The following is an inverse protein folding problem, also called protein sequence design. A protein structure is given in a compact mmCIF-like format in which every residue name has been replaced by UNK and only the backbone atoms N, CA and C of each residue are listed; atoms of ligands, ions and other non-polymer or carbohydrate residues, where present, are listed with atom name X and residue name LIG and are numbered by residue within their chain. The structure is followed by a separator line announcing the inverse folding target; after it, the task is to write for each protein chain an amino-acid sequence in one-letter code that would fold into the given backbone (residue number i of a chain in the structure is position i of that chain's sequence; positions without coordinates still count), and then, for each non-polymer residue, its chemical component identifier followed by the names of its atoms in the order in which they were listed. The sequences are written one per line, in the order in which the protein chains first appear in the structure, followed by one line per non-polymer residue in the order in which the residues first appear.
data_IF_446693824925
#
_entry.id   IF_446693824925
#
_cell.length_a   1.000
_cell.length_b   1.000
_cell.length_c   1.000
_cell.angle_alpha   90.00
_cell.angle_beta   90.00
_cell.angle_gamma   90.00
#
_symmetry.space_group_name_H-M   'P 1'
#
loop_
_entity.id
_entity.type
_entity.pdbx_description
1 polymer ?
#
# COMPACT_ATOMS: atom_id res chain seq x y z
N UNK A 1 34.36 28.67 -65.63
CA UNK A 1 34.79 29.18 -64.38
C UNK A 1 33.49 29.21 -63.70
N UNK A 2 32.78 28.41 -62.89
CA UNK A 2 31.58 29.03 -62.23
C UNK A 2 31.59 28.96 -60.47
N UNK A 3 31.65 30.00 -60.15
CA UNK A 3 31.31 30.39 -58.76
C UNK A 3 29.93 30.31 -57.80
N UNK A 4 29.64 29.77 -57.14
CA UNK A 4 28.65 29.88 -55.90
C UNK A 4 28.27 31.13 -55.46
N UNK A 5 27.09 31.26 -55.61
CA UNK A 5 26.27 31.65 -54.04
C UNK A 5 25.14 31.71 -53.89
N UNK A 6 24.26 30.85 -52.82
CA UNK A 6 23.04 31.40 -52.36
C UNK A 6 23.75 31.81 -50.96
N UNK A 7 22.82 32.17 -49.77
CA UNK A 7 20.92 32.06 -50.20
C UNK A 7 20.60 33.09 -49.01
N UNK A 8 19.45 33.07 -48.69
CA UNK A 8 19.09 33.83 -47.26
C UNK A 8 17.34 32.95 -47.07
N UNK A 9 17.03 31.95 -46.32
CA UNK A 9 15.74 32.15 -45.95
C UNK A 9 15.60 32.57 -44.10
N UNK A 10 15.13 33.39 -43.62
CA UNK A 10 15.10 33.61 -42.19
C UNK A 10 13.64 32.99 -41.68
N UNK A 11 14.14 31.75 -41.10
CA UNK A 11 13.07 31.54 -40.13
C UNK A 11 12.97 32.08 -39.14
N UNK A 12 11.97 32.47 -38.22
CA UNK A 12 11.78 33.69 -36.84
C UNK A 12 11.45 32.21 -36.14
N UNK A 13 11.89 31.61 -34.70
CA UNK A 13 12.12 31.12 -34.29
C UNK A 13 11.01 32.03 -32.70
N UNK A 14 9.49 31.70 -32.50
CA UNK A 14 9.01 31.91 -31.72
C UNK A 14 9.37 31.42 -30.32
N UNK A 15 10.61 31.90 -29.39
CA UNK A 15 10.54 31.32 -27.79
C UNK A 15 9.75 31.97 -27.22
N UNK A 16 8.26 31.27 -27.08
CA UNK A 16 7.76 31.09 -25.94
C UNK A 16 8.87 30.49 -24.47
N UNK A 17 9.24 31.21 -23.59
CA UNK A 17 9.59 30.78 -22.58
C UNK A 17 9.00 30.74 -21.66
N UNK A 18 8.71 29.15 -20.96
CA UNK A 18 8.17 29.31 -19.93
C UNK A 18 9.07 29.32 -18.84
N UNK A 19 9.21 30.36 -17.84
CA UNK A 19 9.67 30.74 -16.88
C UNK A 19 9.05 29.63 -15.78
N UNK A 20 9.47 28.74 -15.64
CA UNK A 20 8.48 27.94 -14.09
C UNK A 20 9.56 28.76 -13.10
N UNK A 21 8.76 29.70 -12.06
CA UNK A 21 9.53 30.07 -11.44
C UNK A 21 9.82 29.27 -10.24
N UNK A 22 10.57 28.99 -9.94
CA UNK A 22 11.50 27.69 -8.76
C UNK A 22 11.09 28.82 -7.06
N UNK A 23 10.02 28.24 -7.00
CA UNK A 23 9.88 28.89 -5.71
C UNK A 23 10.47 28.31 -4.67
N UNK A 24 11.57 29.25 -4.07
CA UNK A 24 12.00 28.66 -2.80
C UNK A 24 11.91 29.21 -1.65
N UNK A 25 11.11 28.55 -1.59
CA UNK A 25 10.49 28.73 0.13
C UNK A 25 9.34 28.22 0.46
N UNK A 26 9.56 27.38 1.92
CA UNK A 26 8.36 26.22 2.04
C UNK A 26 8.66 24.85 1.57
N UNK A 27 9.11 23.90 2.34
CA UNK A 27 8.61 22.33 1.61
C UNK A 27 7.06 22.08 1.78
N UNK A 28 6.86 21.42 0.50
CA UNK A 28 5.22 21.08 -0.09
C UNK A 28 4.83 20.80 1.60
N UNK A 29 3.62 21.22 1.39
CA UNK A 29 2.17 21.00 2.39
C UNK A 29 2.43 18.95 2.69
N UNK A 30 2.41 18.50 3.99
CA UNK A 30 1.88 17.38 4.41
C UNK A 30 0.67 17.18 3.20
N UNK A 31 0.33 16.26 2.84
CA UNK A 31 -1.30 16.24 1.78
C UNK A 31 -1.73 14.82 2.43
N UNK A 32 -2.93 14.56 1.56
CA UNK A 32 -3.45 13.41 1.84
C UNK A 32 -2.97 12.80 0.56
N UNK A 33 -2.83 11.29 -0.45
CA UNK A 33 -2.32 11.27 -1.33
C UNK A 33 -3.47 10.85 -2.16
N UNK A 34 -3.38 11.28 -3.18
CA UNK A 34 -5.17 10.75 -4.67
C UNK A 34 -5.06 9.32 -4.11
N UNK A 35 -6.71 9.16 -3.59
CA UNK A 35 -6.98 7.77 -3.69
C UNK A 35 -7.44 6.86 -2.53
N UNK A 36 -6.54 7.52 -1.84
CA UNK A 36 -6.64 6.90 -0.38
C UNK A 36 -8.09 7.60 0.57
N UNK A 37 -8.65 6.47 0.53
CA UNK A 37 -9.84 6.22 1.08
C UNK A 37 -9.81 5.58 2.11
N UNK A 38 -8.75 4.74 2.78
CA UNK A 38 -8.84 3.79 3.88
C UNK A 38 -9.04 4.52 5.01
N UNK A 39 -9.80 3.95 5.93
CA UNK A 39 -10.00 4.05 7.43
C UNK A 39 -10.32 2.87 8.40
N UNK A 40 -10.00 2.76 9.60
CA UNK A 40 -10.59 1.73 10.33
C UNK A 40 -11.80 1.33 10.12
N UNK A 41 -12.08 0.54 9.76
CA UNK A 41 -13.75 -0.15 9.19
C UNK A 41 -14.17 -0.86 10.92
N UNK A 42 -13.28 -1.07 11.68
CA UNK A 42 -13.69 -1.47 12.98
C UNK A 42 -14.31 -0.85 13.72
N UNK A 43 -14.62 0.42 13.79
CA UNK A 43 -15.00 1.53 14.76
C UNK A 43 -16.47 1.14 15.11
N UNK A 44 -16.97 1.47 15.66
CA UNK A 44 -18.17 1.18 16.24
C UNK A 44 -19.34 1.74 15.70
N UNK A 45 -19.29 2.56 15.00
CA UNK A 45 -20.26 3.00 13.90
C UNK A 45 -20.02 2.81 12.78
N UNK A 46 -18.98 2.24 12.14
CA UNK A 46 -18.94 2.04 10.91
C UNK A 46 -19.22 0.56 10.74
N UNK A 47 -19.04 -0.68 11.79
CA UNK A 47 -19.52 -1.81 11.52
C UNK A 47 -21.04 -2.23 12.23
N UNK A 48 -21.44 -1.51 13.16
CA UNK A 48 -22.79 -1.64 13.86
C UNK A 48 -23.90 -2.29 12.77
N UNK A 49 -24.24 -2.29 11.83
CA UNK A 49 -25.08 -3.22 10.55
C UNK A 49 -24.81 -4.73 10.49
N UNK A 50 -23.22 -4.30 10.47
CA UNK A 50 -22.64 -6.06 9.95
C UNK A 50 -22.36 -6.39 11.66
N UNK A 51 -22.20 -7.84 10.86
CA UNK A 51 -21.80 -9.06 11.53
C UNK A 51 -20.72 -9.85 10.65
N UNK A 52 -19.27 -10.21 11.82
CA UNK A 52 -18.21 -11.03 10.58
C UNK A 52 -18.79 -12.60 10.70
N UNK A 53 -19.01 -12.93 9.01
CA UNK A 53 -18.98 -14.29 9.11
C UNK A 53 -17.27 -14.96 9.38
N UNK A 54 -16.24 -14.01 8.88
CA UNK A 54 -15.27 -15.04 8.97
C UNK A 54 -14.26 -14.09 9.76
N UNK A 55 -13.20 -14.19 10.51
CA UNK A 55 -12.64 -13.27 11.28
C UNK A 55 -10.84 -13.90 10.90
N UNK A 56 -9.99 -13.37 10.29
CA UNK A 56 -8.61 -13.61 9.78
C UNK A 56 -7.84 -12.51 10.99
N UNK A 57 -6.49 -13.29 11.49
CA UNK A 57 -5.40 -11.86 11.91
C UNK A 57 -4.34 -12.97 11.80
N UNK A 58 -3.14 -11.95 11.14
CA UNK A 58 -2.13 -12.18 11.27
C UNK A 58 -0.80 -10.60 11.85
N UNK A 59 0.32 -11.26 12.26
CA UNK A 59 1.37 -10.42 13.19
C UNK A 59 2.97 -10.67 12.01
N UNK A 60 2.67 -9.37 11.66
CA UNK A 60 4.78 -9.39 11.25
C UNK A 60 5.33 -8.37 11.90
N UNK A 61 6.82 -8.49 11.95
CA UNK A 61 7.67 -7.61 12.20
C UNK A 61 8.13 -7.18 11.05
N UNK A 62 8.39 -5.61 10.71
CA UNK A 62 8.99 -4.56 9.91
C UNK A 62 10.05 -3.55 10.70
N UNK A 63 11.06 -3.00 9.50
CA UNK A 63 11.59 -2.09 9.77
C UNK A 63 11.48 -0.72 9.34
N UNK A 64 10.76 0.22 10.20
CA UNK A 64 10.60 1.53 9.00
C UNK A 64 11.70 2.91 9.16
N UNK A 65 11.75 2.70 8.34
CA UNK A 65 12.89 4.47 7.85
C UNK A 65 12.39 5.34 7.41
N UNK A 66 13.07 6.29 6.94
CA UNK A 66 12.52 7.65 6.08
C UNK A 66 13.36 7.33 4.63
N UNK A 67 13.20 8.36 3.75
CA UNK A 67 13.61 8.64 2.35
C UNK A 67 14.92 9.74 2.95
N UNK A 68 14.97 10.02 4.22
CA UNK A 68 16.20 10.44 5.12
C UNK A 68 17.08 9.45 5.11
N UNK A 69 17.19 8.38 5.65
CA UNK A 69 17.54 7.42 6.40
C UNK A 69 18.86 6.49 5.41
N UNK A 70 17.79 6.97 3.48
CA UNK A 70 18.28 6.04 2.34
C UNK A 70 19.49 5.85 2.21
N UNK A 71 20.23 7.14 2.78
CA UNK A 71 22.11 6.80 2.20
C UNK A 71 22.70 6.68 3.75
N UNK A 72 22.01 6.36 4.53
CA UNK A 72 22.75 5.69 5.99
C UNK A 72 23.01 4.84 6.04
N UNK A 73 24.79 4.08 5.99
CA UNK A 73 24.77 2.37 7.03
C UNK A 73 23.55 1.87 7.31
N UNK A 74 23.40 0.29 6.99
CA UNK A 74 22.92 -0.32 8.18
C UNK A 74 23.49 -0.52 9.71
N UNK A 75 22.93 -0.34 10.75
CA UNK A 75 20.95 -0.61 10.71
C UNK A 75 20.54 0.23 10.56
N UNK A 76 21.43 1.72 10.66
CA UNK A 76 20.36 3.05 10.71
C UNK A 76 19.75 3.56 9.23
N UNK A 77 20.09 3.23 8.23
CA UNK A 77 19.87 3.21 7.10
C UNK A 77 20.05 1.77 5.89
N UNK A 78 19.59 2.38 4.48
CA UNK A 78 19.07 1.48 3.51
C UNK A 78 19.88 1.97 2.47
N UNK A 79 21.41 1.99 2.87
CA UNK A 79 22.86 2.27 1.91
C UNK A 79 22.77 1.19 0.46
N UNK A 80 22.83 0.08 0.92
CA UNK A 80 23.01 -0.91 0.09
C UNK A 80 21.74 -1.01 -1.24
N UNK A 81 21.18 -0.68 -0.59
CA UNK A 81 19.69 -0.64 -1.63
C UNK A 81 19.17 0.83 -2.29
N UNK A 82 19.96 1.71 -2.12
CA UNK A 82 20.04 3.62 -2.07
C UNK A 82 19.58 3.92 -3.44
N UNK A 83 20.41 2.93 -4.49
CA UNK A 83 19.99 3.22 -5.80
C UNK A 83 19.36 2.34 -6.78
N UNK A 84 19.23 1.24 -6.08
CA UNK A 84 17.68 0.53 -6.77
C UNK A 84 16.58 1.24 -6.33
N UNK A 85 16.54 1.50 -5.07
CA UNK A 85 15.60 2.13 -4.66
C UNK A 85 15.01 3.90 -4.81
N UNK A 86 15.92 4.21 -5.32
CA UNK A 86 15.80 5.62 -6.42
C UNK A 86 15.18 5.56 -7.56
N UNK A 87 15.79 4.62 -7.90
CA UNK A 87 15.14 3.92 -9.45
C UNK A 87 13.67 3.35 -9.82
N UNK A 88 12.82 3.60 -8.34
CA UNK A 88 11.87 3.13 -7.76
C UNK A 88 10.97 4.04 -7.73
N UNK A 89 11.60 4.93 -6.92
CA UNK A 89 11.03 5.98 -6.53
C UNK A 89 10.46 7.78 -7.02
N UNK A 90 11.64 7.36 -8.20
CA UNK A 90 11.67 8.83 -8.81
C UNK A 90 10.65 8.79 -9.86
N UNK A 91 10.08 7.95 -10.51
CA UNK A 91 9.33 7.55 -11.34
C UNK A 91 7.73 7.13 -11.00
N UNK A 92 7.61 7.11 -10.03
CA UNK A 92 6.21 6.83 -9.01
C UNK A 92 5.59 7.66 -8.21
N UNK A 93 4.71 8.15 -7.79
CA UNK A 93 3.91 8.83 -7.25
C UNK A 93 3.86 7.76 -5.80
N UNK A 94 3.62 8.22 -4.70
CA UNK A 94 4.13 7.70 -3.13
C UNK A 94 3.23 7.04 -2.88
N UNK A 95 2.40 5.95 -2.66
CA UNK A 95 1.21 5.33 -1.88
C UNK A 95 0.36 6.04 -0.80
N UNK A 96 1.81 6.59 0.17
CA UNK A 96 0.68 7.48 1.40
C UNK A 96 1.89 6.45 2.42
N UNK A 97 1.87 6.92 3.70
CA UNK A 97 2.46 6.36 4.87
C UNK A 97 1.38 6.63 5.69
N UNK A 98 1.30 5.82 6.64
CA UNK A 98 -0.08 4.71 7.20
C UNK A 98 -1.42 5.44 7.40
N UNK A 99 -1.20 6.63 7.26
CA UNK A 99 -2.86 6.95 7.17
C UNK A 99 -3.18 8.01 5.78
N UNK A 100 -2.27 7.60 4.62
CA UNK A 100 -2.46 7.99 3.28
C UNK A 100 -1.75 9.52 2.79
N UNK A 101 -0.97 9.69 4.28
CA UNK A 101 -0.06 11.01 3.92
C UNK A 101 1.15 11.01 3.39
N UNK A 102 1.51 12.03 2.48
CA UNK A 102 2.69 11.97 1.96
C UNK A 102 3.16 13.80 2.77
N UNK A 103 4.43 13.16 3.37
CA UNK A 103 5.44 13.94 4.06
C UNK A 103 5.96 14.79 3.27
N UNK A 104 6.24 14.29 2.15
CA UNK A 104 7.21 14.51 0.97
C UNK A 104 8.52 14.58 1.15
N UNK A 105 9.60 14.25 0.03
CA UNK A 105 11.04 14.26 0.35
C UNK A 105 11.04 13.34 1.49
N UNK A 106 12.69 13.71 2.32
CA UNK A 106 13.27 12.86 3.37
C UNK A 106 11.76 12.39 4.42
N UNK A 107 10.70 12.69 4.71
CA UNK A 107 9.44 12.57 5.40
C UNK A 107 8.56 11.15 5.16
N UNK A 108 9.13 10.65 3.70
CA UNK A 108 8.54 9.45 3.70
C UNK A 108 8.82 8.03 4.14
N UNK A 109 7.83 7.77 4.98
CA UNK A 109 8.08 6.41 5.28
C UNK A 109 8.55 5.14 4.36
N UNK A 110 9.27 4.55 4.74
CA UNK A 110 9.59 3.05 3.87
C UNK A 110 9.51 1.96 5.01
N UNK A 111 9.11 0.69 5.03
CA UNK A 111 9.15 -0.49 5.35
C UNK A 111 9.99 -1.23 4.55
N UNK A 112 10.80 -1.94 5.74
CA UNK A 112 12.31 -2.99 4.86
C UNK A 112 11.30 -4.55 6.41
N UNK A 113 11.49 -5.34 5.04
CA UNK A 113 10.82 -6.64 5.14
C UNK A 113 11.62 -7.96 4.68
N UNK A 114 12.14 -8.63 5.29
CA UNK A 114 12.66 -10.07 4.32
C UNK A 114 11.82 -10.32 3.89
N UNK A 115 11.94 -11.06 2.50
CA UNK A 115 11.25 -11.30 1.34
C UNK A 115 10.76 -12.46 1.55
N UNK A 116 11.10 -14.06 2.48
CA UNK A 116 10.33 -14.80 2.83
C UNK A 116 9.74 -14.96 3.96
N UNK A 117 9.59 -13.71 4.65
CA UNK A 117 8.65 -13.67 5.81
C UNK A 117 7.17 -12.86 5.47
N UNK A 118 6.93 -12.79 4.45
CA UNK A 118 5.75 -12.23 3.37
C UNK A 118 5.45 -13.67 2.98
N UNK A 119 3.39 -13.36 3.69
CA UNK A 119 2.82 -14.60 3.42
C UNK A 119 3.06 -14.88 1.62
N UNK A 120 2.80 -16.31 1.45
CA UNK A 120 2.99 -16.77 -0.36
C UNK A 120 2.03 -16.19 -0.94
N UNK A 121 0.83 -15.91 -0.62
CA UNK A 121 -0.57 -15.12 -1.75
C UNK A 121 -0.04 -13.62 -1.69
N UNK A 122 0.90 -13.37 -1.50
CA UNK A 122 1.70 -11.22 -1.58
C UNK A 122 2.24 -11.69 -2.23
N UNK A 123 3.34 -12.70 -1.90
CA UNK A 123 4.68 -12.86 -2.69
C UNK A 123 4.14 -13.19 -4.10
N UNK A 124 3.30 -13.97 -4.29
CA UNK A 124 2.55 -14.33 -6.07
C UNK A 124 1.80 -13.41 -6.65
N UNK A 125 1.45 -12.52 -5.57
CA UNK A 125 0.84 -11.11 -6.06
C UNK A 125 1.39 -10.27 -6.38
N UNK A 126 2.65 -9.85 -5.33
CA UNK A 126 3.65 -8.83 -5.64
C UNK A 126 4.20 -9.70 -7.16
N UNK A 127 4.76 -10.69 -7.66
CA UNK A 127 5.70 -11.32 -8.79
C UNK A 127 4.40 -10.91 -9.93
N UNK A 128 3.30 -11.07 -9.63
CA UNK A 128 2.65 -11.45 -11.15
C UNK A 128 2.01 -9.36 -11.05
N UNK A 129 2.30 -8.71 -10.16
CA UNK A 129 2.00 -7.29 -10.74
C UNK A 129 3.46 -7.04 -11.24
N UNK A 130 4.46 -6.95 -11.20
CA UNK A 130 6.01 -7.11 -11.38
C UNK A 130 5.78 -7.57 -13.16
N UNK A 131 5.53 -8.53 -13.24
CA UNK A 131 5.64 -9.33 -14.31
C UNK A 131 4.06 -8.77 -15.20
N UNK A 132 3.47 -8.20 -14.80
CA UNK A 132 2.08 -7.20 -15.85
C UNK A 132 2.55 -5.61 -15.40
N UNK A 133 1.27 -5.14 -16.28
CA UNK A 133 1.47 -3.99 -15.73
C UNK A 133 0.58 -3.52 -15.22
N UNK A 134 0.20 -4.31 -13.86
CA UNK A 134 -1.09 -4.17 -12.98
C UNK A 134 -0.95 -3.01 -12.00
N UNK A 135 -2.13 -2.74 -11.38
CA UNK A 135 -1.82 -1.71 -10.70
C UNK A 135 -1.16 -1.78 -9.53
N UNK A 136 -0.22 -2.80 -9.05
CA UNK A 136 0.18 -3.11 -8.29
C UNK A 136 2.05 -2.73 -8.46
N UNK A 137 2.20 -2.91 -9.53
CA UNK A 137 3.31 -2.13 -10.29
C UNK A 137 4.27 -1.36 -9.45
N UNK A 138 5.55 -1.97 -8.54
CA UNK A 138 6.40 -1.02 -8.35
C UNK A 138 6.20 -0.59 -7.03
N UNK A 139 4.94 -0.89 -6.21
CA UNK A 139 4.62 -0.56 -4.85
C UNK A 139 5.94 -1.64 -3.77
N UNK A 140 5.82 -2.36 -4.42
CA UNK A 140 6.91 -3.42 -3.53
C UNK A 140 8.31 -3.41 -4.37
N UNK A 141 9.06 -2.50 -3.56
CA UNK A 141 10.86 -2.86 -3.98
C UNK A 141 11.64 -4.40 -3.92
N UNK A 142 11.10 -5.81 -4.51
CA UNK A 142 11.91 -6.88 -4.08
C UNK A 142 13.33 -6.51 -4.88
N UNK A 143 14.38 -6.77 -3.73
CA UNK A 143 16.01 -6.30 -3.98
C UNK A 143 16.95 -7.69 -3.26
N UNK A 144 17.46 -7.70 -4.03
CA UNK A 144 18.53 -9.09 -3.43
C UNK A 144 19.29 -8.55 -2.45
N UNK A 145 19.60 -9.12 -1.30
CA UNK A 145 20.71 -8.90 -0.32
C UNK A 145 21.62 -8.74 -0.38
N UNK A 146 22.74 -7.76 -0.56
CA UNK A 146 24.02 -7.12 -0.38
C UNK A 146 25.00 -8.85 0.19
N UNK A 147 25.73 -9.61 -0.39
CA UNK A 147 26.59 -10.50 -0.14
C UNK A 147 27.64 -9.77 0.89
N UNK A 148 28.28 -8.41 0.58
CA UNK A 148 29.17 -7.42 1.18
C UNK A 148 28.86 -6.13 1.95
N UNK A 149 29.54 -5.62 2.59
CA UNK A 149 29.04 -4.27 3.39
C UNK A 149 29.20 -3.13 1.98
N UNK A 150 30.30 -3.50 1.19
CA UNK A 150 30.32 -2.82 -0.20
C UNK A 150 29.46 -2.80 -1.03
N UNK A 151 28.43 -3.99 -1.45
CA UNK A 151 27.51 -4.18 -2.67
C UNK A 151 26.17 -3.01 -2.49
N UNK A 152 26.41 -2.67 -3.49
CA UNK A 152 25.27 -1.47 -4.29
C UNK A 152 24.22 -2.72 -5.32
N UNK A 153 23.13 -2.45 -4.25
CA UNK A 153 22.22 -3.29 -5.38
C UNK A 153 21.52 -2.44 -6.33
N UNK A 154 21.91 -2.34 -7.29
CA UNK A 154 21.40 -1.48 -8.57
C UNK A 154 19.92 -2.04 -8.85
N UNK A 155 19.56 -2.38 -8.71
CA UNK A 155 18.15 -2.91 -9.54
C UNK A 155 17.30 -3.95 -8.98
N UNK A 156 16.18 -4.04 -9.01
CA UNK A 156 15.13 -4.69 -8.40
C UNK A 156 15.19 -6.10 -9.56
N UNK A 157 14.36 -7.14 -8.53
CA UNK A 157 14.56 -8.17 -9.11
C UNK A 157 13.20 -8.35 -10.01
N UNK A 158 13.98 -9.08 -10.82
CA UNK A 158 13.16 -9.69 -12.68
C UNK A 158 12.58 -10.38 -12.21
N UNK A 159 11.11 -10.82 -12.04
CA UNK A 159 10.97 -12.03 -11.58
C UNK A 159 10.48 -13.29 -13.02
N UNK A 160 11.03 -13.82 -13.10
CA UNK A 160 9.69 -15.19 -14.60
C UNK A 160 8.74 -15.57 -14.11
N UNK A 161 8.42 -16.41 -15.65
CA UNK A 161 7.34 -17.01 -15.00
C UNK A 161 6.92 -17.83 -13.56
N UNK A 162 5.65 -17.97 -13.22
CA UNK A 162 5.05 -18.15 -11.67
C UNK A 162 5.99 -19.75 -11.81
N UNK A 163 5.94 -20.92 -12.55
CA UNK A 163 6.56 -21.99 -12.44
C UNK A 163 7.84 -21.68 -12.50
N UNK A 164 8.83 -20.98 -12.64
CA UNK A 164 10.32 -21.11 -13.08
C UNK A 164 10.35 -20.34 -11.75
N UNK A 165 9.81 -19.59 -10.51
CA UNK A 165 10.24 -19.24 -9.74
C UNK A 165 11.22 -20.14 -8.49
N UNK A 166 12.20 -19.82 -8.40
CA UNK A 166 13.09 -20.48 -7.54
C UNK A 166 12.75 -19.79 -5.96
N UNK A 167 11.89 -20.30 -5.62
CA UNK A 167 11.66 -20.65 -3.75
C UNK A 167 12.56 -20.26 -2.56
N UNK A 168 13.56 -21.14 -2.91
CA UNK A 168 14.91 -21.21 -1.75
C UNK A 168 15.35 -20.07 -2.09
N UNK A 169 15.21 -19.28 -3.26
CA UNK A 169 15.89 -18.18 -3.28
C UNK A 169 15.68 -16.96 -2.69
N UNK A 170 13.98 -16.94 -1.64
CA UNK A 170 13.32 -16.08 -1.22
C UNK A 170 13.91 -15.53 -0.11
N UNK A 171 14.73 -16.59 0.66
CA UNK A 171 15.57 -15.66 1.80
C UNK A 171 16.33 -15.04 1.48
N UNK A 172 17.37 -14.93 0.12
CA UNK A 172 18.60 -13.94 -0.64
C UNK A 172 17.68 -12.41 -0.82
N UNK A 173 16.56 -12.04 -0.66
CA UNK A 173 15.55 -10.79 -0.88
C UNK A 173 14.85 -10.23 0.39
N UNK A 174 15.09 -8.84 0.04
CA UNK A 174 14.52 -8.02 0.81
C UNK A 174 13.64 -6.79 0.11
N UNK A 175 12.46 -6.76 0.56
CA UNK A 175 11.43 -6.25 -0.18
C UNK A 175 10.96 -4.64 0.58
N UNK A 176 10.94 -3.63 0.05
CA UNK A 176 11.13 -2.08 0.35
C UNK A 176 9.63 -1.57 -0.11
N UNK A 177 9.02 -0.82 0.81
CA UNK A 177 7.89 -0.55 0.64
C UNK A 177 6.97 0.58 1.29
N UNK A 178 6.20 1.38 0.65
CA UNK A 178 5.71 2.46 1.82
C UNK A 178 4.11 1.60 2.47
N UNK A 179 3.69 2.42 3.38
CA UNK A 179 3.08 1.44 4.53
C UNK A 179 1.63 1.93 3.68
N UNK A 180 1.91 2.85 2.71
CA UNK A 180 0.17 2.72 2.06
C UNK A 180 0.05 2.14 0.76
N UNK A 181 1.00 1.07 0.38
CA UNK A 181 0.89 -0.08 -0.11
C UNK A 181 0.50 -1.26 0.12
N UNK A 182 -0.04 -1.18 1.43
CA UNK A 182 -0.45 -2.35 1.93
C UNK A 182 -1.50 -2.42 2.06
N UNK A 183 -2.10 -1.47 2.23
CA UNK A 183 -4.03 -1.22 1.92
C UNK A 183 -4.59 -1.68 1.01
N UNK A 184 -3.79 -1.74 -0.15
CA UNK A 184 -4.47 -2.72 -1.78
C UNK A 184 -4.39 -4.11 -1.46
N UNK A 185 -4.23 -4.65 -0.26
CA UNK A 185 -3.95 -6.00 -0.39
C UNK A 185 -3.90 -6.55 1.01
N UNK A 186 -3.77 -6.31 1.76
CA UNK A 186 -4.23 -6.33 3.25
C UNK A 186 -5.18 -7.53 3.67
N UNK A 187 -6.01 -8.23 2.47
CA UNK A 187 -6.83 -9.61 2.84
C UNK A 187 -5.72 -10.69 2.61
N UNK A 188 -4.88 -10.45 1.51
CA UNK A 188 -3.85 -11.43 1.20
C UNK A 188 -2.74 -12.06 2.50
N UNK A 189 -2.31 -10.76 3.40
CA UNK A 189 -1.66 -10.92 4.27
C UNK A 189 -1.68 -12.06 5.42
N UNK A 190 -2.92 -11.92 5.45
CA UNK A 190 -3.93 -12.82 6.84
C UNK A 190 -4.57 -14.02 6.11
N UNK A 191 -4.92 -14.45 4.57
CA UNK A 191 -5.48 -15.20 4.24
C UNK A 191 -5.03 -16.95 4.08
N UNK A 192 -3.94 -16.48 4.21
CA UNK A 192 -2.91 -17.96 3.57
C UNK A 192 -3.35 -19.14 4.91
N UNK A 193 -3.72 -18.48 6.23
CA UNK A 193 -3.47 -19.73 7.24
C UNK A 193 -5.24 -19.66 8.02
N UNK A 194 -6.40 -18.66 7.41
CA UNK A 194 -7.31 -18.61 7.40
C UNK A 194 -8.32 -19.65 7.02
N UNK A 195 -9.35 -20.06 7.83
CA UNK A 195 -10.26 -21.01 7.32
C UNK A 195 -11.01 -20.14 5.83
N UNK A 196 -11.32 -18.99 6.04
CA UNK A 196 -12.05 -18.50 5.03
C UNK A 196 -11.09 -17.86 3.69
N UNK A 197 -9.58 -18.48 3.50
CA UNK A 197 -8.99 -18.49 2.33
C UNK A 197 -9.33 -17.81 0.97
N UNK A 198 -10.85 -18.27 0.99
CA UNK A 198 -11.41 -18.50 -0.66
C UNK A 198 -11.81 -17.13 -0.47
N UNK A 199 -12.64 -17.04 0.64
CA UNK A 199 -13.47 -15.27 0.46
C UNK A 199 -12.24 -13.81 0.67
N UNK A 200 -11.05 -14.47 1.69
CA UNK A 200 -10.04 -13.48 1.49
C UNK A 200 -8.81 -13.15 0.16
N UNK A 201 -8.81 -14.07 -0.64
CA UNK A 201 -8.15 -14.19 -1.98
C UNK A 201 -8.41 -13.23 -2.80
N UNK A 202 -10.12 -13.34 -2.48
CA UNK A 202 -11.03 -12.25 -3.64
C UNK A 202 -11.09 -10.93 -3.66
N UNK A 203 -9.60 -10.14 -3.86
CA UNK A 203 -10.02 -8.63 -3.79
C UNK A 203 -10.97 -7.90 -4.23
N UNK A 204 -11.87 -8.94 -5.40
CA UNK A 204 -12.78 -7.69 -5.75
C UNK A 204 -14.11 -7.57 -4.55
N UNK A 205 -13.97 -8.14 -3.49
CA UNK A 205 -14.77 -7.92 -2.54
C UNK A 205 -14.04 -6.92 -1.70
N UNK A 206 -12.87 -6.66 -1.54
CA UNK A 206 -12.18 -6.33 -0.76
C UNK A 206 -12.32 -4.85 -0.31
N UNK A 207 -13.01 -4.07 0.32
CA UNK A 207 -13.07 -2.18 0.03
C UNK A 207 -12.76 -1.56 1.10
N UNK A 208 -12.51 -0.48 1.47
CA UNK A 208 -12.42 0.82 2.35
C UNK A 208 -13.90 0.42 3.57
N UNK A 209 -15.03 0.29 2.68
CA UNK A 209 -16.30 0.51 3.14
C UNK A 209 -16.88 -1.13 3.89
N UNK A 210 -17.26 -1.27 5.06
CA UNK A 210 -18.27 -2.43 5.05
C UNK A 210 -19.42 -2.67 4.12
N UNK A 211 -19.33 -3.46 3.76
CA UNK A 211 -20.66 -4.13 2.94
C UNK A 211 -21.44 -5.07 3.30
N UNK A 212 -22.58 -5.19 2.21
CA UNK A 212 -22.82 -7.42 2.60
C UNK A 212 -22.26 -8.28 1.37
N UNK A 213 -21.42 -9.10 2.12
CA UNK A 213 -20.80 -9.98 1.36
C UNK A 213 -19.58 -9.39 0.99
N UNK A 214 -19.32 -8.61 1.62
CA UNK A 214 -17.15 -7.45 1.46
C UNK A 214 -16.63 -8.31 2.12
N UNK A 215 -15.14 -7.51 1.95
CA UNK A 215 -14.39 -8.00 3.33
C UNK A 215 -13.66 -6.40 3.38
N UNK A 216 -13.49 -6.26 4.60
CA UNK A 216 -12.47 -5.15 5.54
C UNK A 216 -11.61 -5.80 6.20
N UNK A 217 -10.37 -5.08 6.07
CA UNK A 217 -9.62 -4.94 6.53
C UNK A 217 -8.67 -4.14 7.43
N UNK A 218 -8.01 -4.06 8.22
CA UNK A 218 -7.22 -2.69 8.91
C UNK A 218 -5.61 -3.21 9.27
N UNK A 219 -4.82 -2.36 9.55
CA UNK A 219 -3.74 -2.51 10.04
C UNK A 219 -3.24 -1.35 10.80
N UNK A 220 -2.76 -2.32 12.48
CA UNK A 220 -2.56 -1.32 13.47
C UNK A 220 -0.86 -1.42 13.06
N UNK A 221 -0.27 -0.69 13.73
CA UNK A 221 1.52 -0.92 14.28
C UNK A 221 1.78 -0.24 15.29
N UNK A 222 3.18 -1.00 15.52
CA UNK A 222 3.75 0.21 16.73
C UNK A 222 4.75 1.00 16.50
N UNK A 223 4.87 1.91 17.86
CA UNK A 223 5.88 3.12 17.40
C UNK A 223 6.96 2.18 17.02
N UNK A 224 7.80 2.83 15.74
CA UNK A 224 8.96 2.28 16.03
C UNK A 224 9.97 2.28 17.12
N UNK A 225 10.61 1.00 17.41
CA UNK A 225 11.75 1.09 18.47
C UNK A 225 12.69 0.68 17.83
N UNK A 226 13.82 1.57 17.54
CA UNK A 226 15.37 0.89 17.13
C UNK A 226 15.54 0.51 15.55
N UNK A 227 13.75 1.08 14.87
CA UNK A 227 13.10 1.04 13.65
C UNK A 227 12.20 0.22 13.35
N UNK A 228 12.91 -0.89 14.28
CA UNK A 228 11.61 -1.97 14.40
C UNK A 228 10.08 -1.73 15.21
N UNK A 229 9.78 -2.03 13.80
CA UNK A 229 7.82 -1.73 13.82
C UNK A 229 6.99 -3.45 14.16
N UNK A 230 5.99 -3.47 14.62
CA UNK A 230 4.96 -4.85 14.54
C UNK A 230 4.02 -4.06 13.40
N UNK A 231 3.35 -5.22 12.90
CA UNK A 231 2.10 -5.14 12.13
C UNK A 231 1.32 -6.34 12.61
N UNK A 232 0.18 -5.30 13.08
CA UNK A 232 -1.34 -6.50 13.29
C UNK A 232 -2.22 -5.74 12.46
N UNK A 233 -2.15 -7.39 11.58
CA UNK A 233 -3.47 -7.12 10.50
C UNK A 233 -4.65 -7.72 11.12
N UNK A 234 -5.74 -7.17 10.95
CA UNK A 234 -7.14 -8.02 10.75
C UNK A 234 -7.91 -7.77 9.36
N UNK A 235 -8.61 -9.47 9.51
CA UNK A 235 -9.06 -9.16 8.31
C UNK A 235 -10.80 -9.39 8.66
N UNK A 236 -12.10 -9.17 7.80
CA UNK A 236 -13.14 -9.75 8.29
C UNK A 236 -13.87 -10.21 6.88
N UNK A 237 -15.12 -11.03 6.62
CA UNK A 237 -15.47 -11.14 5.83
C UNK A 237 -17.03 -10.65 6.32
N UNK A 238 -17.64 -9.97 5.60
CA UNK A 238 -18.99 -9.22 6.36
C UNK A 238 -20.23 -9.86 6.12
N UNK A 239 -21.27 -9.77 6.86
CA UNK A 239 -22.91 -10.02 6.61
C UNK A 239 -23.81 -8.90 7.03
N UNK A 240 -24.89 -8.27 6.34
CA UNK A 240 -25.10 -7.34 7.04
C UNK A 240 -26.28 -7.89 8.21
N UNK A 241 -26.72 -7.45 9.64
CA UNK A 241 -27.59 -7.84 10.24
C UNK A 241 -28.85 -7.72 9.49
N UNK A 242 -29.63 -8.94 9.87
CA UNK A 242 -30.81 -8.93 9.53
C UNK A 242 -32.10 -8.12 11.27
N UNK A 243 -32.72 -7.11 10.58
CA UNK A 243 -33.54 -6.39 11.40
C UNK A 243 -34.61 -6.81 11.47
N UNK A 244 -34.78 -7.94 12.64
CA UNK A 244 -36.14 -8.29 12.33
C UNK A 244 -36.99 -7.34 13.14
N UNK A 245 -37.55 -6.80 12.27
CA UNK A 245 -39.11 -5.75 12.51
C UNK A 245 -40.38 -6.69 12.54
N UNK A 246 -40.42 -6.58 13.98
CA UNK A 246 -40.91 -7.42 15.27
C UNK A 246 -42.11 -5.86 15.11
N UNK A 247 -43.27 -5.30 14.42
CA UNK A 247 -43.97 -4.73 14.72
C UNK A 247 -44.96 -5.99 14.43
N UNK A 248 -45.11 -6.17 16.23
CA UNK A 248 -46.62 -6.45 16.86
C UNK A 248 -47.41 -4.80 16.86
N UNK A 249 -48.06 -4.96 15.82
CA UNK A 249 -49.46 -3.65 16.08
C UNK A 249 -49.73 -4.56 17.26
N UNK A 250 -50.02 -4.19 18.54
CA UNK A 250 -51.36 -4.63 19.34
C UNK A 250 -52.39 -3.36 19.06
N UNK A 251 -53.17 -3.86 18.48
CA UNK A 251 -54.30 -3.44 18.44
C UNK A 251 -55.37 -3.66 19.43
N UNK A 252 -55.83 -2.28 19.92
CA UNK A 252 -57.11 -1.67 20.28
C UNK A 252 -57.76 -2.72 21.32
N UNK A 253 -57.77 -2.45 22.78
CA UNK A 253 -58.84 -2.38 23.50
C UNK A 253 -59.17 -1.38 24.43
N UNK A 254 -59.76 -0.33 23.94
CA UNK A 254 -60.89 0.67 24.47
C UNK A 254 -61.62 -0.15 26.05
N UNK A 255 -61.15 0.60 26.50
CA UNK A 255 -62.20 0.43 27.47
C UNK A 255 -62.38 2.08 28.29
N UNK A 256 -63.48 2.30 28.13
CA UNK A 256 -64.22 3.47 28.37
C UNK A 256 -64.24 3.43 30.38
N UNK A 257 -63.97 4.43 30.92
CA UNK A 257 -64.41 4.45 32.42
C UNK A 257 -64.32 5.69 32.85
N UNK A 258 -65.64 6.52 32.40
CA UNK A 258 -66.63 7.64 33.12
C UNK A 258 -66.82 7.07 34.13
N UNK A 259 -67.09 7.68 35.16
CA UNK A 259 -68.62 7.68 36.20
C UNK A 259 -68.55 6.81 37.24
N UNK A 260 -67.87 7.02 38.72
CA UNK A 260 -68.32 7.28 39.70
C UNK A 260 -67.66 6.82 40.85
#
# INVERSE_FOLDING_TARGET
MKTFSTPFMVVSAMLAGLTQAIDKGHPPPVERVQGFDWKNPFTPGAIADFQSTCEAKAQFEAHEYTLHDLMQPPPKGLKPWAKGLKAVFSNREYPGGWLGMDPHADGRSLLLMNYDQFPLLVREWIEEQERTDGKGKALFAVLENPKSSEDEIEEVVQFPEANKIDRASDKNKVVVFAPGALYGILPLWAAQASECKDRLVDLSKYSPKPSDGGVVAWVEHSKPQDKKTTLDIKVQALKKKEIKSGQEQGQAKSASREEL
#
